data_IF_585775115940
#
_entry.id   IF_585775115940
#
_cell.length_a   1.000
_cell.length_b   1.000
_cell.length_c   1.000
_cell.angle_alpha   90.00
_cell.angle_beta   90.00
_cell.angle_gamma   90.00
#
_symmetry.space_group_name_H-M   'P 1'
#
loop_
_entity.id
_entity.type
_entity.pdbx_description
1 polymer ?
#
# COMPACT_ATOMS: atom_id res chain seq x y z
N UNK A 1 29.91 -23.19 25.74
CA UNK A 1 30.03 -21.92 25.87
C UNK A 1 29.86 -21.38 24.35
N UNK A 2 29.30 -20.30 24.62
CA UNK A 2 28.93 -19.23 22.93
C UNK A 2 29.14 -19.84 21.61
N UNK A 3 28.44 -19.83 20.73
CA UNK A 3 27.62 -18.61 20.58
C UNK A 3 25.91 -18.50 19.79
N UNK A 4 25.27 -18.18 20.37
CA UNK A 4 24.06 -17.69 19.88
C UNK A 4 24.30 -16.53 18.98
N UNK A 5 24.44 -16.89 17.53
CA UNK A 5 24.02 -16.21 16.43
C UNK A 5 23.11 -16.15 15.58
N UNK A 6 22.21 -15.81 16.67
CA UNK A 6 20.42 -15.13 16.46
C UNK A 6 21.35 -13.75 15.19
N UNK A 7 21.25 -13.81 14.54
CA UNK A 7 20.99 -12.53 13.10
C UNK A 7 19.88 -12.25 13.84
N UNK A 8 19.74 -11.11 13.96
CA UNK A 8 18.45 -10.61 14.30
C UNK A 8 17.84 -10.44 13.58
N UNK A 9 16.71 -11.44 12.91
CA UNK A 9 15.61 -11.34 11.93
C UNK A 9 14.62 -10.75 12.50
N UNK A 10 13.64 -10.05 11.91
CA UNK A 10 12.22 -10.23 12.23
C UNK A 10 11.10 -11.15 12.84
N UNK A 11 10.67 -10.79 14.37
CA UNK A 11 10.15 -11.85 14.63
C UNK A 11 8.74 -12.68 13.57
N UNK A 12 8.68 -14.51 13.30
CA UNK A 12 8.05 -14.65 12.33
C UNK A 12 6.64 -13.71 12.56
N UNK A 13 5.93 -13.52 14.27
CA UNK A 13 4.89 -13.04 14.68
C UNK A 13 4.73 -11.76 13.50
N UNK A 14 5.66 -10.78 13.72
CA UNK A 14 6.03 -9.49 13.39
C UNK A 14 5.66 -9.49 11.75
N UNK A 15 6.59 -10.12 11.35
CA UNK A 15 5.77 -10.40 9.38
C UNK A 15 5.06 -10.57 8.95
N UNK A 16 3.75 -11.66 10.03
CA UNK A 16 2.63 -12.36 9.94
C UNK A 16 1.69 -10.74 10.05
N UNK A 17 1.70 -10.20 10.87
CA UNK A 17 1.34 -9.23 11.33
C UNK A 17 1.12 -8.04 10.15
N UNK A 18 2.38 -7.50 9.73
CA UNK A 18 2.56 -6.44 8.84
C UNK A 18 2.19 -6.85 7.47
N UNK A 19 2.53 -8.18 6.96
CA UNK A 19 1.58 -8.91 5.85
C UNK A 19 -0.01 -8.84 5.95
N UNK A 20 -0.27 -9.30 7.38
CA UNK A 20 -2.26 -9.18 7.27
C UNK A 20 -2.58 -7.57 7.32
N UNK A 21 -1.93 -6.54 7.70
CA UNK A 21 -2.58 -5.37 7.83
C UNK A 21 -2.22 -4.77 6.03
N UNK A 22 -1.36 -4.95 5.43
CA UNK A 22 -1.28 -4.81 3.67
C UNK A 22 -2.43 -5.78 3.09
N UNK A 23 -2.55 -6.98 3.39
CA UNK A 23 -3.57 -7.61 2.90
C UNK A 23 -5.11 -6.92 3.63
N UNK A 24 -5.59 -6.94 4.07
CA UNK A 24 -6.60 -5.70 4.92
C UNK A 24 -6.94 -4.36 4.26
N UNK A 25 -5.45 -3.82 3.98
CA UNK A 25 -5.60 -2.69 2.97
C UNK A 25 -6.56 -3.00 1.29
N UNK A 26 -5.63 -4.03 1.26
CA UNK A 26 -5.77 -4.64 -0.61
C UNK A 26 -7.49 -5.00 -0.12
N UNK A 27 -7.90 -5.83 0.67
CA UNK A 27 -8.87 -6.43 0.82
C UNK A 27 -10.53 -5.27 0.76
N UNK A 28 -9.87 -4.30 1.59
CA UNK A 28 -11.18 -3.58 2.11
C UNK A 28 -10.81 -2.27 1.51
N UNK A 29 -9.54 -1.68 0.91
CA UNK A 29 -9.62 -0.38 0.05
C UNK A 29 -9.45 -0.70 -1.77
N UNK A 30 -9.13 -1.86 -2.12
CA UNK A 30 -8.60 -2.13 -3.26
C UNK A 30 -9.67 -2.87 -3.92
N UNK A 31 -9.93 -3.98 -3.18
CA UNK A 31 -10.76 -4.66 -4.03
C UNK A 31 -12.19 -4.94 -4.38
N UNK A 32 -12.58 -3.69 -3.80
CA UNK A 32 -14.08 -3.20 -4.38
C UNK A 32 -14.20 -2.21 -5.80
N UNK A 33 -12.91 -1.75 -5.67
CA UNK A 33 -12.66 -0.69 -7.45
C UNK A 33 -12.67 -2.15 -8.54
N UNK A 34 -12.83 -3.39 -8.38
CA UNK A 34 -12.70 -4.44 -8.88
C UNK A 34 -14.11 -4.99 -9.37
N UNK A 35 -14.95 -4.04 -8.68
CA UNK A 35 -16.15 -5.03 -8.87
C UNK A 35 -17.24 -3.26 -8.83
N UNK A 36 -16.76 -2.47 -9.27
CA UNK A 36 -17.47 -0.90 -9.61
C UNK A 36 -18.33 -1.24 -10.59
N UNK A 37 -17.62 -1.65 -11.53
CA UNK A 37 -18.83 -1.81 -12.98
C UNK A 37 -19.88 -2.54 -12.52
N UNK A 38 -20.48 -3.51 -11.68
CA UNK A 38 -21.20 -4.33 -11.25
C UNK A 38 -22.33 -3.76 -10.62
N UNK A 39 -21.66 -3.30 -9.18
CA UNK A 39 -21.85 -2.96 -8.17
C UNK A 39 -21.95 -1.81 -7.63
N UNK A 40 -21.05 -0.44 -8.45
CA UNK A 40 -20.92 0.62 -7.52
C UNK A 40 -20.11 0.31 -7.00
N UNK A 41 -19.52 1.47 -6.19
CA UNK A 41 -18.22 2.27 -5.19
C UNK A 41 -18.72 2.62 -4.54
N UNK A 42 -18.72 2.42 -2.56
CA UNK A 42 -18.94 3.47 -1.59
C UNK A 42 -17.64 2.64 -0.94
N UNK A 43 -16.28 3.60 -0.64
CA UNK A 43 -15.50 3.30 0.21
C UNK A 43 -15.36 4.64 1.19
N UNK A 44 -14.90 4.63 1.91
CA UNK A 44 -14.29 5.41 3.09
C UNK A 44 -12.69 5.52 2.81
N UNK A 45 -12.43 7.10 1.96
CA UNK A 45 -10.64 7.65 2.82
C UNK A 45 -10.59 7.59 3.74
N UNK A 46 -8.53 7.63 3.75
CA UNK A 46 -8.46 7.87 5.40
C UNK A 46 -8.76 9.28 6.09
N UNK A 47 -8.82 10.26 5.85
CA UNK A 47 -9.57 11.39 6.24
C UNK A 47 -10.97 10.98 6.79
N UNK A 48 -11.38 10.47 6.80
CA UNK A 48 -12.84 9.56 6.99
C UNK A 48 -14.33 10.13 5.97
N UNK A 49 -13.54 11.12 5.02
CA UNK A 49 -14.99 11.09 3.99
C UNK A 49 -15.05 9.66 3.24
N UNK A 50 -16.27 9.98 2.62
CA UNK A 50 -16.25 8.71 1.59
C UNK A 50 -16.16 9.12 0.43
N UNK A 51 -16.20 7.85 -0.77
CA UNK A 51 -16.35 8.06 -2.20
C UNK A 51 -17.42 7.73 -2.48
N UNK A 52 -18.55 7.55 -3.18
CA UNK A 52 -19.63 7.09 -3.77
C UNK A 52 -19.34 7.46 -5.24
N UNK A 53 -19.14 6.13 -6.11
CA UNK A 53 -19.89 5.93 -7.77
C UNK A 53 -20.73 5.14 -7.58
N UNK A 54 -21.70 5.11 -9.34
CA UNK A 54 -22.80 4.61 -9.26
C UNK A 54 -21.86 3.46 -10.01
N UNK A 55 -22.96 2.35 -10.20
CA UNK A 55 -21.98 1.50 -11.34
C UNK A 55 -21.97 2.25 -12.72
N UNK A 56 -21.09 2.06 -13.08
CA UNK A 56 -20.46 2.88 -14.33
C UNK A 56 -18.91 2.30 -15.10
N UNK A 57 -18.50 2.39 -16.07
CA UNK A 57 -17.32 1.87 -17.07
C UNK A 57 -16.29 2.91 -15.71
N UNK A 58 -15.29 2.03 -15.78
CA UNK A 58 -13.84 2.65 -14.99
C UNK A 58 -13.00 4.01 -15.53
N UNK A 59 -13.74 4.86 -16.03
CA UNK A 59 -12.96 5.44 -16.44
C UNK A 59 -13.33 7.21 -15.99
N UNK A 60 -12.63 8.08 -16.18
CA UNK A 60 -12.48 9.88 -15.83
C UNK A 60 -12.61 9.83 -14.42
N UNK A 61 -13.65 9.76 -13.82
CA UNK A 61 -13.60 10.67 -12.13
C UNK A 61 -13.07 9.26 -11.80
N UNK A 62 -13.41 7.61 -11.58
CA UNK A 62 -13.00 6.92 -10.99
C UNK A 62 -11.84 6.57 -11.16
N UNK A 63 -10.89 6.45 -12.37
CA UNK A 63 -9.30 6.13 -12.55
C UNK A 63 -8.71 7.49 -11.86
N UNK A 64 -9.32 8.60 -12.23
CA UNK A 64 -8.42 9.73 -11.57
C UNK A 64 -8.39 9.57 -9.93
N UNK A 65 -9.68 9.27 -9.15
CA UNK A 65 -9.61 8.89 -8.01
C UNK A 65 -8.83 7.69 -7.42
N UNK A 66 -8.85 6.72 -7.79
CA UNK A 66 -7.52 5.71 -7.81
C UNK A 66 -6.84 6.14 -7.99
N UNK A 67 -6.01 6.66 -8.77
CA UNK A 67 -4.77 7.15 -8.87
C UNK A 67 -4.37 8.94 -8.74
N UNK A 68 -4.81 9.71 -8.68
CA UNK A 68 -4.68 11.05 -8.78
C UNK A 68 -4.83 11.93 -7.11
N UNK A 69 -5.91 11.09 -7.03
CA UNK A 69 -6.75 11.66 -5.77
C UNK A 69 -5.89 11.46 -4.25
N UNK A 70 -4.19 10.89 -3.74
CA UNK A 70 -3.96 10.35 -2.85
C UNK A 70 -4.65 9.96 -1.47
N UNK A 71 -5.44 8.81 -2.54
CA UNK A 71 -6.13 7.95 -1.85
C UNK A 71 -5.67 6.38 -1.08
N UNK A 72 -4.53 6.18 -1.82
CA UNK A 72 -4.10 4.47 -1.08
C UNK A 72 -2.56 5.11 -0.27
N UNK A 73 -2.01 6.14 -0.29
CA UNK A 73 -1.27 6.76 -0.05
C UNK A 73 -1.46 7.01 1.65
N UNK A 74 -2.14 7.49 1.88
CA UNK A 74 -2.41 7.71 3.25
C UNK A 74 -2.24 7.40 4.57
N UNK A 75 -3.13 5.63 4.03
CA UNK A 75 -2.80 4.26 4.80
C UNK A 75 -1.73 3.59 4.50
N UNK A 76 -0.64 3.55 3.25
CA UNK A 76 0.54 3.23 3.27
C UNK A 76 1.68 4.11 4.25
N UNK A 77 1.25 5.40 4.53
CA UNK A 77 2.03 6.22 5.06
C UNK A 77 1.63 5.66 6.33
N UNK A 78 0.47 5.75 7.37
CA UNK A 78 -0.20 5.09 8.30
C UNK A 78 0.68 3.92 8.88
N UNK A 79 0.85 3.16 8.05
CA UNK A 79 1.16 1.42 7.76
C UNK A 79 3.06 2.15 8.59
N UNK A 80 3.64 2.73 7.39
CA UNK A 80 5.37 3.01 7.64
C UNK A 80 4.85 3.76 8.44
N UNK A 81 4.81 4.56 9.27
CA UNK A 81 4.84 5.45 10.59
C UNK A 81 4.57 4.53 12.01
N UNK A 82 3.49 3.66 11.92
CA UNK A 82 3.27 2.92 13.10
C UNK A 82 4.40 1.67 13.33
N UNK A 83 4.73 0.95 11.94
CA UNK A 83 5.49 0.18 11.67
C UNK A 83 7.26 0.48 12.19
N UNK A 84 7.54 1.66 11.59
CA UNK A 84 8.69 1.98 12.42
C UNK A 84 8.81 2.61 13.71
N UNK A 85 7.80 3.24 14.27
CA UNK A 85 7.65 3.69 15.48
C UNK A 85 7.77 2.41 16.52
N UNK A 86 7.38 1.09 16.53
CA UNK A 86 7.38 -0.29 16.85
C UNK A 86 8.56 -0.77 16.84
N UNK A 87 9.04 -0.94 15.75
CA UNK A 87 10.57 -0.86 15.39
C UNK A 87 11.50 0.45 15.96
N UNK A 88 11.06 1.03 16.93
CA UNK A 88 12.22 2.19 17.08
C UNK A 88 13.14 1.48 18.53
N UNK A 89 14.09 1.33 18.35
CA UNK A 89 15.36 0.66 19.00
C UNK A 89 16.13 -0.61 19.12
N UNK A 90 14.87 -1.23 17.48
CA UNK A 90 15.87 -2.46 17.05
C UNK A 90 16.76 -2.49 16.73
N UNK A 91 17.68 -3.27 16.35
CA UNK A 91 18.76 -3.30 15.82
C UNK A 91 18.81 -3.21 14.26
N UNK A 92 20.10 -2.77 13.86
CA UNK A 92 20.20 -2.27 12.22
C UNK A 92 19.64 -3.58 11.38
N UNK A 93 19.72 -4.91 11.52
CA UNK A 93 19.62 -6.10 11.14
C UNK A 93 18.08 -6.02 10.70
N UNK A 94 17.06 -6.12 12.23
CA UNK A 94 16.04 -6.04 12.14
C UNK A 94 15.57 -4.89 11.54
N UNK A 95 15.78 -4.08 11.88
CA UNK A 95 15.21 -2.66 10.89
C UNK A 95 15.53 -2.73 9.28
N UNK A 96 16.47 -3.56 9.06
CA UNK A 96 16.82 -4.00 7.05
C UNK A 96 15.76 -4.81 7.03
N UNK A 97 15.54 -5.75 7.72
CA UNK A 97 14.18 -7.05 7.55
C UNK A 97 12.73 -6.39 7.34
N UNK A 98 12.42 -4.90 8.34
CA UNK A 98 11.88 -4.42 8.68
C UNK A 98 11.43 -3.65 7.26
N UNK A 99 12.09 -3.04 6.64
CA UNK A 99 12.11 -2.08 5.49
C UNK A 99 12.01 -2.82 4.24
N UNK A 100 12.39 -4.13 4.01
CA UNK A 100 12.30 -5.33 2.88
C UNK A 100 10.85 -5.51 2.84
N UNK A 101 10.02 -5.92 4.04
CA UNK A 101 8.58 -6.48 4.10
C UNK A 101 7.92 -5.19 4.01
N UNK A 102 7.97 -3.94 4.59
CA UNK A 102 7.15 -3.12 4.04
C UNK A 102 7.24 -2.35 2.66
N UNK A 103 8.50 -2.91 1.90
CA UNK A 103 8.95 -2.11 0.59
C UNK A 103 8.13 -3.44 -0.02
N UNK A 104 7.84 -4.77 0.03
CA UNK A 104 7.23 -5.66 -0.81
C UNK A 104 5.88 -5.27 -0.55
N UNK A 105 5.52 -4.43 0.71
CA UNK A 105 4.15 -4.67 0.69
C UNK A 105 3.75 -3.28 0.18
N UNK A 106 4.37 -2.33 -0.06
CA UNK A 106 4.01 -1.14 -1.03
C UNK A 106 4.00 -1.61 -2.22
N UNK A 107 4.94 -2.42 -2.63
CA UNK A 107 4.70 -2.56 -4.02
C UNK A 107 3.49 -3.44 -4.50
N UNK A 108 3.42 -4.25 -3.49
CA UNK A 108 2.00 -5.52 -3.84
C UNK A 108 1.09 -4.28 -3.85
N UNK A 109 0.79 -3.05 -3.04
CA UNK A 109 -0.51 -2.50 -3.10
C UNK A 109 -0.63 -1.38 -4.40
N UNK A 110 0.25 -0.86 -4.89
CA UNK A 110 0.63 -0.50 -6.26
C UNK A 110 0.02 -1.37 -7.44
N UNK A 111 0.99 -2.47 -7.42
CA UNK A 111 0.94 -3.71 -8.13
C UNK A 111 -0.50 -4.05 -8.44
N UNK A 112 -1.37 -4.20 -7.13
CA UNK A 112 -2.87 -4.44 -7.24
C UNK A 112 -3.80 -3.48 -7.94
N UNK A 113 -3.14 -2.24 -7.27
CA UNK A 113 -3.93 -1.08 -8.26
C UNK A 113 -4.08 -1.05 -9.88
N UNK A 114 -2.64 -1.29 -9.97
CA UNK A 114 -2.63 -1.14 -11.55
C UNK A 114 -2.91 -2.46 -12.34
N UNK A 115 -2.72 -3.78 -11.88
CA UNK A 115 -3.72 -4.87 -12.47
C UNK A 115 -5.58 -4.78 -12.34
N UNK A 116 -6.17 -3.64 -10.94
CA UNK A 116 -7.20 -3.43 -11.05
C UNK A 116 -7.70 -2.37 -12.37
N UNK A 117 -6.75 -1.47 -12.53
CA UNK A 117 -6.98 0.03 -13.86
C UNK A 117 -6.64 -0.81 -15.34
N UNK A 118 -6.18 -1.72 -14.81
CA UNK A 118 -5.57 -2.57 -16.33
C UNK A 118 -6.91 -3.39 -16.86
N UNK A 119 -7.59 -4.42 -16.02
CA UNK A 119 -8.71 -5.06 -15.82
C UNK A 119 -10.05 -4.38 -16.27
N UNK A 120 -10.07 -3.05 -15.49
CA UNK A 120 -11.54 -1.90 -15.50
C UNK A 120 -11.75 -1.57 -16.92
N UNK A 121 -10.13 -1.14 -17.34
CA UNK A 121 -9.96 -0.34 -18.41
C UNK A 121 -10.79 -1.18 -19.85
N UNK A 122 -11.75 -0.35 -20.78
CA UNK A 122 -12.36 -1.14 -22.31
C UNK A 122 -13.32 -2.43 -22.11
N UNK A 123 -14.20 -2.30 -21.23
CA UNK A 123 -15.33 -3.34 -21.09
C UNK A 123 -14.83 -4.75 -20.91
N UNK A 124 -13.40 -4.70 -20.06
CA UNK A 124 -13.08 -5.97 -19.54
C UNK A 124 -11.91 -6.71 -20.56
N UNK A 125 -11.86 -6.06 -22.10
CA UNK A 125 -10.79 -6.30 -22.81
C UNK A 125 -9.45 -5.88 -22.44
N UNK A 126 -8.73 -6.09 -21.87
CA UNK A 126 -7.51 -6.34 -21.33
C UNK A 126 -6.15 -6.09 -22.42
N UNK A 127 -6.72 -6.08 -23.39
CA UNK A 127 -6.00 -6.37 -24.13
C UNK A 127 -4.92 -5.08 -25.49
N UNK A 128 -6.01 -4.03 -24.67
CA UNK A 128 -5.34 -2.98 -25.87
C UNK A 128 -4.92 -1.78 -25.22
N UNK A 129 -4.53 -1.66 -23.68
CA UNK A 129 -4.11 -0.44 -23.50
C UNK A 129 -2.94 -0.95 -22.21
N UNK A 130 -1.52 -0.14 -22.32
CA UNK A 130 -0.55 -0.29 -21.32
C UNK A 130 -0.85 -0.03 -19.65
N UNK A 131 -0.60 -0.86 -19.24
CA UNK A 131 -0.35 -0.64 -17.83
C UNK A 131 -0.26 0.23 -17.21
N UNK A 132 -0.63 1.07 -16.10
CA UNK A 132 -0.60 2.58 -15.82
C UNK A 132 1.35 1.82 -14.76
N UNK A 133 2.27 3.21 -15.21
CA UNK A 133 3.25 3.24 -14.35
C UNK A 133 3.29 3.09 -12.93
N UNK A 134 3.51 2.05 -11.99
CA UNK A 134 3.53 2.27 -10.81
C UNK A 134 5.21 2.51 -9.84
N UNK A 135 6.23 2.27 -10.64
CA UNK A 135 7.52 2.66 -10.65
C UNK A 135 7.82 3.94 -9.57
N UNK A 136 7.55 5.32 -9.91
CA UNK A 136 7.09 6.05 -9.15
C UNK A 136 6.58 6.60 -8.30
N UNK A 137 5.50 5.98 -8.03
CA UNK A 137 4.41 5.70 -6.51
C UNK A 137 5.55 4.91 -5.47
N UNK A 138 5.76 3.65 -6.39
CA UNK A 138 6.46 2.73 -5.56
C UNK A 138 7.67 3.45 -5.08
N UNK A 139 8.49 3.90 -6.01
CA UNK A 139 9.75 5.12 -5.39
C UNK A 139 9.65 6.21 -4.72
N UNK A 140 8.61 6.74 -4.80
CA UNK A 140 7.85 7.93 -3.40
C UNK A 140 7.71 7.31 -2.00
N UNK A 141 6.89 6.49 -2.29
CA UNK A 141 6.23 5.76 -0.62
C UNK A 141 7.44 4.70 0.02
N UNK A 142 8.53 4.29 -0.94
CA UNK A 142 9.87 3.60 -0.63
C UNK A 142 10.59 4.84 0.16
N UNK A 143 10.77 5.71 -0.52
CA UNK A 143 11.56 7.07 0.03
C UNK A 143 10.69 7.81 1.75
N UNK A 144 9.48 7.75 1.56
CA UNK A 144 9.03 7.97 2.15
C UNK A 144 9.23 7.22 3.86
N UNK A 145 9.12 5.36 3.51
CA UNK A 145 9.52 4.30 4.48
C UNK A 145 11.23 4.78 4.82
N UNK A 146 12.24 5.39 3.96
CA UNK A 146 13.50 5.20 4.53
C UNK A 146 13.35 6.47 5.73
N UNK A 147 12.69 7.86 5.24
CA UNK A 147 12.81 8.79 5.96
C UNK A 147 12.16 8.20 7.49
N UNK A 148 11.02 7.81 7.49
CA UNK A 148 10.76 7.10 8.94
C UNK A 148 11.77 6.06 9.70
N UNK A 149 12.10 5.38 8.88
CA UNK A 149 13.11 4.90 9.29
C UNK A 149 14.63 5.59 9.68
N UNK A 150 15.19 6.48 9.39
CA UNK A 150 15.85 7.31 9.61
C UNK A 150 15.35 8.56 10.59
N UNK A 151 14.23 8.62 11.21
CA UNK A 151 13.34 9.34 12.11
C UNK A 151 13.64 10.57 12.07
N UNK A 152 13.94 10.91 10.71
CA UNK A 152 13.39 12.04 9.92
C UNK A 152 11.80 12.60 9.61
N UNK A 153 10.97 11.88 9.58
CA UNK A 153 9.41 12.13 9.14
C UNK A 153 9.18 12.37 10.89
N UNK A 154 8.87 13.59 10.83
CA UNK A 154 7.91 14.32 11.71
C UNK A 154 6.58 14.13 11.72
N UNK A 155 6.19 13.72 13.47
CA UNK A 155 5.01 13.36 13.48
C UNK A 155 3.93 14.83 13.06
N UNK A 156 3.22 15.11 12.12
CA UNK A 156 2.37 15.73 11.58
C UNK A 156 1.07 15.46 12.79
N UNK A 157 0.88 16.58 13.81
CA UNK A 157 0.67 16.64 14.88
C UNK A 157 -0.83 16.82 14.46
#
# INVERSE_FOLDING_TARGET
MAASSSTAALAPAEHARIRARFFALIWDQLRPWAYMDTDGLELRRFDGTTIAFEPAMFDGAPRQALWEGNYIEPFLEAICREETARAAGLPPAAQKALREVLRAGIARVYLTMQEIDWHMVGDGVAEHHDKHDTESGIARMTAFLDRCLAGTETRAA
#
